data_IF_442383938461
#
_entry.id   IF_442383938461
#
_cell.length_a   1.000
_cell.length_b   1.000
_cell.length_c   1.000
_cell.angle_alpha   90.00
_cell.angle_beta   90.00
_cell.angle_gamma   90.00
#
_symmetry.space_group_name_H-M   'P 1'
#
loop_
_entity.id
_entity.type
_entity.pdbx_description
1 polymer ?
#
# COMPACT_ATOMS: atom_id res chain seq x y z
N UNK A 1 25.34 -20.46 3.09
CA UNK A 1 23.89 -19.67 3.01
C UNK A 1 23.66 -18.29 3.69
N UNK A 2 23.22 -17.15 3.37
CA UNK A 2 23.11 -16.09 3.18
C UNK A 2 21.82 -16.31 5.15
N UNK A 3 21.22 -16.97 4.91
CA UNK A 3 20.57 -17.13 5.96
C UNK A 3 21.05 -17.27 7.35
N UNK A 4 21.74 -18.64 7.20
CA UNK A 4 21.99 -19.53 8.50
C UNK A 4 23.88 -19.30 8.84
N UNK A 5 24.53 -18.45 7.89
CA UNK A 5 25.90 -18.17 7.85
C UNK A 5 26.99 -19.60 7.39
N UNK A 6 26.24 -20.71 7.39
CA UNK A 6 26.96 -21.70 7.69
C UNK A 6 26.86 -22.62 5.91
N UNK A 7 27.79 -23.47 5.66
CA UNK A 7 27.41 -24.33 4.38
C UNK A 7 26.07 -24.49 3.99
N UNK A 8 26.35 -24.16 2.55
CA UNK A 8 24.20 -24.63 1.80
C UNK A 8 23.93 -26.05 2.02
N UNK A 9 23.20 -26.48 2.90
CA UNK A 9 22.37 -27.79 3.15
C UNK A 9 21.13 -27.59 2.26
N UNK A 10 20.72 -28.83 1.27
CA UNK A 10 19.36 -28.88 0.49
C UNK A 10 19.53 -27.69 -0.47
N UNK A 11 19.97 -27.59 -0.94
CA UNK A 11 20.31 -25.68 -1.99
C UNK A 11 18.95 -25.72 -2.07
N UNK A 12 18.05 -24.28 -2.03
CA UNK A 12 16.80 -24.24 -2.94
C UNK A 12 17.34 -22.41 -3.50
N UNK A 13 16.98 -22.37 -4.65
CA UNK A 13 17.32 -20.83 -5.85
C UNK A 13 15.71 -20.64 -6.11
N UNK A 14 16.12 -19.41 -5.52
CA UNK A 14 14.61 -18.67 -5.82
C UNK A 14 14.31 -18.33 -7.38
N UNK A 15 13.53 -18.28 -8.40
CA UNK A 15 13.37 -19.00 -10.09
C UNK A 15 13.37 -17.33 -10.23
N UNK A 16 13.02 -16.05 -9.93
CA UNK A 16 12.72 -14.66 -10.05
C UNK A 16 13.97 -14.05 -9.97
N UNK A 17 15.15 -14.16 -8.66
CA UNK A 17 16.34 -13.54 -8.18
C UNK A 17 17.37 -14.17 -8.49
N UNK A 18 17.63 -15.66 -8.71
CA UNK A 18 18.58 -16.43 -8.46
C UNK A 18 19.40 -16.81 -7.45
N UNK A 19 18.55 -15.97 -6.51
CA UNK A 19 19.60 -16.27 -5.00
C UNK A 19 18.97 -17.65 -4.40
N UNK A 20 20.48 -18.23 -3.75
CA UNK A 20 20.11 -19.63 -3.49
C UNK A 20 20.59 -19.40 -1.82
N UNK A 21 19.85 -20.56 -1.16
CA UNK A 21 19.40 -20.87 0.68
C UNK A 21 19.55 -22.38 0.85
N UNK A 22 20.04 -22.65 2.09
CA UNK A 22 19.41 -23.97 2.44
C UNK A 22 17.90 -23.42 2.31
N UNK A 23 17.31 -24.89 1.89
CA UNK A 23 16.22 -25.57 1.57
C UNK A 23 14.95 -25.17 3.02
N UNK A 24 15.50 -25.75 4.39
CA UNK A 24 14.84 -25.12 5.41
C UNK A 24 14.95 -23.60 5.37
N UNK A 25 16.07 -23.24 5.17
CA UNK A 25 16.66 -22.00 5.87
C UNK A 25 15.19 -20.50 5.20
N UNK A 26 15.04 -20.69 3.64
CA UNK A 26 14.13 -20.13 3.24
C UNK A 26 13.05 -20.45 2.99
N UNK A 27 12.78 -21.92 3.24
CA UNK A 27 11.09 -22.43 3.65
C UNK A 27 10.72 -21.02 4.78
N UNK A 28 11.23 -21.33 5.65
CA UNK A 28 11.04 -20.33 7.04
C UNK A 28 11.05 -19.13 6.56
N UNK A 29 11.64 -18.63 6.51
CA UNK A 29 11.80 -16.75 6.21
C UNK A 29 10.78 -16.67 5.08
N UNK A 30 9.99 -17.33 4.07
CA UNK A 30 9.11 -17.38 3.21
C UNK A 30 7.91 -17.54 4.20
N UNK A 31 7.85 -18.02 5.15
CA UNK A 31 6.95 -17.46 6.01
C UNK A 31 5.91 -17.09 6.59
N UNK A 32 7.64 -15.77 6.99
CA UNK A 32 7.68 -14.38 7.84
C UNK A 32 7.06 -13.84 6.86
N UNK A 33 7.66 -13.26 5.85
CA UNK A 33 7.70 -12.46 4.39
C UNK A 33 7.84 -13.13 3.31
N UNK A 34 7.19 -13.16 2.67
CA UNK A 34 7.01 -13.63 1.28
C UNK A 34 8.29 -12.84 0.24
N UNK A 35 8.81 -12.52 0.68
CA UNK A 35 10.51 -12.11 -0.43
C UNK A 35 11.68 -12.05 0.01
N UNK A 36 12.83 -12.35 -0.85
CA UNK A 36 14.05 -12.68 -0.76
C UNK A 36 14.64 -11.92 0.13
N UNK A 37 15.23 -13.01 1.39
CA UNK A 37 15.81 -12.59 2.31
C UNK A 37 17.36 -11.46 2.01
N UNK A 38 18.01 -11.72 0.63
CA UNK A 38 19.08 -10.81 0.06
C UNK A 38 18.54 -9.76 -0.70
N UNK A 39 17.73 -9.37 -1.31
CA UNK A 39 17.09 -8.39 -2.77
C UNK A 39 15.87 -8.08 -2.37
N UNK A 40 15.06 -8.52 -1.35
CA UNK A 40 13.56 -7.32 -1.25
C UNK A 40 12.55 -8.29 -1.82
N UNK A 41 13.17 -9.01 -3.30
CA UNK A 41 12.04 -9.30 -3.90
C UNK A 41 10.58 -10.01 -3.71
N UNK A 42 9.52 -9.73 -4.18
CA UNK A 42 8.74 -10.73 -3.46
C UNK A 42 8.20 -12.11 -4.25
N UNK A 43 8.09 -13.00 -3.56
CA UNK A 43 7.35 -14.40 -3.82
C UNK A 43 6.45 -15.07 -3.06
N UNK A 44 4.99 -14.22 -3.69
CA UNK A 44 4.19 -14.35 -3.24
C UNK A 44 2.93 -13.35 -3.30
N UNK A 45 1.47 -13.19 -3.29
CA UNK A 45 1.31 -11.83 -3.13
C UNK A 45 1.24 -11.34 -1.69
N UNK A 46 1.44 -10.55 -1.24
CA UNK A 46 1.17 -9.69 -0.01
C UNK A 46 0.21 -9.25 0.26
N UNK A 47 -0.14 -9.80 1.14
CA UNK A 47 -1.52 -9.22 1.65
C UNK A 47 -1.90 -8.53 3.08
N UNK A 48 -2.21 -7.39 3.34
CA UNK A 48 -2.02 -6.62 4.62
C UNK A 48 -3.47 -7.05 5.24
N UNK A 49 -3.31 -6.34 6.05
CA UNK A 49 -4.38 -6.50 7.83
C UNK A 49 -5.39 -4.95 7.34
N UNK A 50 -5.51 -4.89 6.01
CA UNK A 50 -6.41 -3.55 6.37
C UNK A 50 -7.82 -4.18 6.20
N UNK A 51 -9.36 -3.44 6.89
CA UNK A 51 -10.18 -4.29 7.10
C UNK A 51 -10.99 -4.61 6.09
N UNK A 52 -11.66 -6.12 5.59
CA UNK A 52 -12.29 -6.04 4.81
C UNK A 52 -13.54 -5.78 4.21
N UNK A 53 -14.16 -4.80 4.89
CA UNK A 53 -15.34 -4.56 4.46
C UNK A 53 -15.24 -2.86 4.36
N UNK A 54 -13.94 -2.75 3.49
CA UNK A 54 -13.89 -1.47 3.70
C UNK A 54 -14.56 -1.23 1.71
N UNK A 55 -14.49 -0.27 1.41
CA UNK A 55 -14.75 -0.13 -0.08
C UNK A 55 -13.97 0.93 -0.86
N UNK A 56 -13.92 1.32 -2.03
CA UNK A 56 -13.19 2.18 -2.75
C UNK A 56 -13.94 2.56 -4.09
N UNK A 57 -14.42 3.54 -3.74
CA UNK A 57 -15.44 4.25 -4.77
C UNK A 57 -14.38 5.39 -5.89
N UNK A 58 -15.11 5.40 -6.74
CA UNK A 58 -14.09 6.40 -7.90
C UNK A 58 -14.76 7.17 -8.80
N UNK A 59 -14.87 8.56 -8.79
CA UNK A 59 -15.39 9.37 -9.53
C UNK A 59 -14.46 9.61 -9.87
N UNK A 60 -15.12 10.77 -11.39
CA UNK A 60 -14.13 11.84 -12.24
C UNK A 60 -14.62 13.28 -12.41
N UNK A 61 -14.21 14.33 -11.94
CA UNK A 61 -14.68 15.72 -12.41
C UNK A 61 -13.36 16.46 -13.23
N UNK A 62 -14.48 16.74 -14.64
CA UNK A 62 -13.72 17.13 -15.43
C UNK A 62 -13.65 18.91 -14.98
N UNK A 63 -14.56 19.45 -14.13
CA UNK A 63 -14.74 21.16 -13.83
C UNK A 63 -13.61 21.24 -12.88
N UNK A 64 -13.03 19.93 -11.98
CA UNK A 64 -11.94 20.24 -11.55
C UNK A 64 -10.42 19.94 -11.61
N UNK A 65 -9.66 21.05 -12.58
CA UNK A 65 -7.83 20.73 -12.30
C UNK A 65 -7.38 20.87 -11.57
N UNK A 66 -6.46 19.78 -11.27
CA UNK A 66 -5.28 20.27 -10.04
C UNK A 66 -4.35 20.89 -10.36
N UNK A 67 -3.72 21.68 -9.31
CA UNK A 67 -2.78 22.51 -9.76
C UNK A 67 -1.33 21.98 -10.44
N UNK A 68 -1.20 21.92 -11.71
CA UNK A 68 0.18 21.42 -12.14
C UNK A 68 -0.73 19.97 -13.52
N UNK A 69 -1.77 20.15 -13.71
CA UNK A 69 -2.31 18.88 -14.33
C UNK A 69 -3.77 20.01 -15.16
N UNK A 70 -3.53 21.21 -15.10
CA UNK A 70 -4.71 21.92 -15.82
C UNK A 70 -5.68 21.35 -16.65
N UNK A 71 -4.59 21.08 -17.91
CA UNK A 71 -5.30 19.90 -19.11
C UNK A 71 -6.25 19.00 -19.03
N UNK A 72 -6.47 18.21 -17.86
CA UNK A 72 -6.86 17.18 -17.53
C UNK A 72 -8.17 17.47 -16.25
N UNK A 73 -8.69 16.40 -16.04
CA UNK A 73 -9.87 16.48 -15.08
C UNK A 73 -9.30 15.48 -13.59
N UNK A 74 -9.85 16.02 -12.98
CA UNK A 74 -9.51 14.86 -11.34
C UNK A 74 -10.25 13.71 -11.53
N UNK A 75 -9.27 12.82 -11.27
CA UNK A 75 -9.91 11.41 -10.22
C UNK A 75 -10.27 10.81 -8.93
N UNK A 76 -11.61 11.36 -8.24
CA UNK A 76 -11.86 11.52 -7.01
C UNK A 76 -11.45 9.82 -6.43
N UNK A 77 -11.33 9.68 -5.60
CA UNK A 77 -11.30 8.32 -4.93
C UNK A 77 -11.57 8.23 -3.08
N UNK A 78 -12.90 7.45 -3.24
CA UNK A 78 -13.37 7.71 -1.53
C UNK A 78 -13.22 6.23 -1.31
N UNK A 79 -12.71 6.42 -0.07
CA UNK A 79 -12.98 5.13 0.97
C UNK A 79 -13.62 4.76 1.94
N UNK A 80 -14.51 3.94 2.47
CA UNK A 80 -15.35 4.16 2.98
C UNK A 80 -15.43 2.37 4.08
N UNK A 81 -14.96 2.77 5.49
CA UNK A 81 -14.62 1.41 6.35
C UNK A 81 -15.85 1.71 7.05
N UNK A 82 -16.76 0.68 7.27
CA UNK A 82 -17.66 0.90 8.79
C UNK A 82 -16.94 0.12 9.91
N UNK A 83 -17.57 0.88 11.45
CA UNK A 83 -17.19 0.27 12.88
C UNK A 83 -16.82 -1.05 12.35
N UNK A 84 -15.90 -1.67 13.43
CA UNK A 84 -15.40 -3.37 13.21
C UNK A 84 -15.22 -3.42 14.28
N UNK A 85 -14.45 -4.90 14.59
CA UNK A 85 -13.72 -5.42 15.48
C UNK A 85 -12.70 -6.20 15.17
N UNK A 86 -11.04 -6.03 15.97
CA UNK A 86 -10.03 -6.39 15.67
C UNK A 86 -9.61 -7.89 15.12
N UNK A 87 -9.75 -8.35 14.08
CA UNK A 87 -9.17 -10.04 13.78
C UNK A 87 -8.01 -10.05 14.23
N UNK A 88 -7.26 -11.33 14.14
CA UNK A 88 -6.56 -12.13 14.87
C UNK A 88 -4.99 -10.86 13.98
N UNK A 89 -5.14 -10.54 13.02
CA UNK A 89 -4.31 -10.08 12.09
C UNK A 89 -3.85 -8.45 12.71
N UNK A 90 -4.06 -7.98 13.33
CA UNK A 90 -4.45 -6.52 14.16
C UNK A 90 -3.59 -6.88 15.39
N UNK A 91 -3.67 -5.64 16.22
CA UNK A 91 -2.54 -5.21 17.37
C UNK A 91 -3.30 -5.94 18.36
N UNK A 92 -4.81 -5.41 18.54
CA UNK A 92 -5.85 -5.81 20.38
C UNK A 92 -6.42 -6.72 19.34
N UNK A 93 -6.52 -7.88 19.47
CA UNK A 93 -7.35 -8.45 18.77
C UNK A 93 -9.12 -8.80 19.39
N UNK A 94 -10.08 -8.75 19.04
CA UNK A 94 -11.04 -8.64 19.62
C UNK A 94 -11.66 -7.21 20.49
N UNK A 95 -11.00 -6.10 19.99
CA UNK A 95 -11.21 -4.59 20.21
C UNK A 95 -11.70 -4.16 19.34
N UNK A 96 -12.63 -3.53 19.34
CA UNK A 96 -13.38 -2.46 18.39
C UNK A 96 -12.73 -1.11 17.86
N UNK A 97 -12.42 -0.80 16.80
CA UNK A 97 -12.08 0.45 16.00
C UNK A 97 -13.51 0.73 15.35
N UNK A 98 -13.43 1.89 15.57
CA UNK A 98 -14.25 3.10 14.54
C UNK A 98 -14.09 3.04 13.12
N UNK A 99 -15.16 3.07 12.48
CA UNK A 99 -14.97 3.33 10.94
C UNK A 99 -14.86 4.57 10.14
N UNK A 100 -14.55 4.82 9.26
CA UNK A 100 -13.52 6.21 8.85
C UNK A 100 -14.47 6.27 7.16
N UNK A 101 -14.02 7.30 6.84
CA UNK A 101 -14.33 7.99 5.18
C UNK A 101 -13.13 8.77 4.77
N UNK A 102 -12.44 8.33 4.15
CA UNK A 102 -11.37 8.92 3.55
C UNK A 102 -11.29 9.36 1.80
N UNK A 103 -11.05 10.73 1.35
CA UNK A 103 -11.12 11.02 -0.05
C UNK A 103 -9.48 11.31 -0.11
N UNK A 104 -9.24 10.95 -1.47
CA UNK A 104 -8.24 11.24 -1.84
C UNK A 104 -8.26 11.61 -3.93
N UNK A 105 -6.90 12.09 -3.97
CA UNK A 105 -7.16 13.08 -5.74
C UNK A 105 -6.12 12.30 -6.28
N UNK A 106 -6.48 11.95 -7.61
CA UNK A 106 -5.12 12.23 -9.21
C UNK A 106 -5.58 12.91 -9.98
N UNK A 107 -4.51 13.09 -10.75
CA UNK A 107 -5.20 13.71 -11.89
C UNK A 107 -5.53 13.45 -12.61
N UNK A 108 -6.49 13.24 -13.76
CA UNK A 108 -6.88 12.56 -15.03
C UNK A 108 -6.26 12.37 -16.02
N UNK A 109 -5.10 12.03 -15.95
CA UNK A 109 -3.93 11.90 -17.27
C UNK A 109 -3.66 10.28 -17.04
N UNK A 110 -2.94 10.16 -18.42
CA UNK A 110 -2.52 8.54 -18.36
C UNK A 110 -1.66 8.10 -16.90
N UNK A 111 -0.95 8.94 -16.70
CA UNK A 111 0.12 8.22 -15.25
C UNK A 111 -0.93 8.83 -14.22
N UNK A 112 -1.80 9.38 -14.14
CA UNK A 112 -2.61 9.25 -12.76
C UNK A 112 -3.86 7.93 -12.84
N UNK A 113 -3.93 7.78 -13.94
CA UNK A 113 -4.36 6.59 -14.60
C UNK A 113 -3.84 4.86 -14.15
N UNK A 114 -2.55 5.06 -13.93
CA UNK A 114 -1.76 4.09 -13.95
C UNK A 114 -1.90 4.18 -12.27
N UNK A 115 -1.44 4.64 -11.69
CA UNK A 115 -1.27 5.22 -10.28
C UNK A 115 -3.00 4.59 -9.70
N UNK A 116 -4.09 5.18 -10.29
CA UNK A 116 -5.19 4.64 -9.89
C UNK A 116 -5.04 2.96 -9.83
N UNK A 117 -4.80 2.46 -11.19
CA UNK A 117 -4.77 1.60 -11.65
C UNK A 117 -3.81 0.29 -10.06
N UNK A 118 -3.21 0.63 -9.62
CA UNK A 118 -2.11 0.35 -8.75
C UNK A 118 -3.19 0.61 -7.22
N UNK A 119 -3.26 1.35 -7.08
CA UNK A 119 -4.17 1.97 -5.96
C UNK A 119 -5.38 0.70 -5.94
N UNK A 120 -5.65 0.16 -6.92
CA UNK A 120 -7.14 -0.89 -6.75
C UNK A 120 -6.20 -2.00 -6.18
N UNK A 121 -5.25 -2.47 -6.98
CA UNK A 121 -4.23 -3.06 -6.69
C UNK A 121 -4.18 -3.63 -5.24
N UNK A 122 -3.68 -2.14 -5.07
CA UNK A 122 -3.31 -2.54 -3.02
C UNK A 122 -4.19 -2.53 -2.52
N UNK A 123 -5.33 -2.04 -3.01
CA UNK A 123 -6.77 -2.15 -2.04
C UNK A 123 -7.27 -3.59 -1.60
N UNK A 124 -7.17 -4.45 -3.14
CA UNK A 124 -7.53 -5.51 -3.31
C UNK A 124 -6.41 -6.44 -2.44
N UNK A 125 -5.37 -6.27 -2.22
CA UNK A 125 -4.58 -6.96 -1.57
C UNK A 125 -4.70 -6.43 -0.28
N UNK A 126 -5.35 -5.49 0.24
CA UNK A 126 -5.59 -4.84 1.94
C UNK A 126 -4.02 -4.06 1.82
N UNK A 127 -3.64 -3.86 1.50
CA UNK A 127 -2.43 -3.02 1.68
C UNK A 127 -2.44 -1.40 1.80
N UNK A 128 -3.92 -0.62 1.53
CA UNK A 128 -3.76 0.91 1.65
C UNK A 128 -4.25 1.21 3.19
N UNK A 129 -5.08 0.32 3.77
CA UNK A 129 -5.15 0.75 4.99
C UNK A 129 -4.75 0.08 6.17
N UNK A 130 -4.46 -0.24 7.29
CA UNK A 130 -4.10 -1.07 8.85
C UNK A 130 -4.85 -0.46 9.91
N UNK A 131 -5.36 -1.64 10.62
CA UNK A 131 -5.65 -0.95 12.26
C UNK A 131 -4.58 -0.54 13.00
N UNK A 132 -4.33 0.49 13.78
CA UNK A 132 -3.33 0.37 14.32
C UNK A 132 -3.55 2.24 15.39
N UNK A 133 -2.28 3.06 15.60
CA UNK A 133 -2.43 4.07 16.34
C UNK A 133 -2.06 5.11 14.95
N UNK A 134 -2.64 5.96 14.98
CA UNK A 134 -2.82 7.74 14.50
C UNK A 134 -1.97 8.32 14.30
N UNK A 135 -0.75 8.46 13.46
CA UNK A 135 0.52 9.03 13.62
C UNK A 135 -0.14 10.72 13.93
N UNK A 136 -1.40 11.09 13.47
CA UNK A 136 -1.38 12.72 13.70
C UNK A 136 -2.22 13.07 15.16
N UNK A 137 -2.90 12.18 15.49
CA UNK A 137 -3.64 12.04 16.83
C UNK A 137 -3.60 11.45 17.83
N UNK A 138 -2.52 10.39 17.74
CA UNK A 138 -2.16 9.38 18.71
C UNK A 138 -3.63 8.62 19.19
N UNK A 139 -4.38 8.54 18.56
CA UNK A 139 -5.32 7.71 18.96
C UNK A 139 -4.93 6.15 18.33
N UNK A 140 -4.42 5.55 18.83
CA UNK A 140 -5.14 3.62 18.95
C UNK A 140 -6.27 3.44 18.71
N UNK A 141 -6.11 2.04 18.06
CA UNK A 141 -7.56 1.24 17.63
C UNK A 141 -8.33 2.08 16.14
N UNK A 142 -7.15 2.38 15.66
CA UNK A 142 -8.34 3.58 14.11
C UNK A 142 -7.81 2.96 12.88
N UNK A 143 -8.75 2.78 12.59
CA UNK A 143 -7.90 2.86 10.76
C UNK A 143 -7.47 3.83 10.46
N UNK A 144 -6.02 3.40 9.90
CA UNK A 144 -4.89 4.74 9.36
C UNK A 144 -4.61 4.27 8.09
N UNK A 145 -3.74 5.37 7.26
CA UNK A 145 -3.35 4.67 5.77
C UNK A 145 -1.92 3.66 6.45
N UNK A 146 -1.09 2.84 5.87
CA UNK A 146 -0.30 1.54 5.44
C UNK A 146 0.35 2.05 4.67
N UNK A 147 1.35 2.97 4.67
CA UNK A 147 2.53 3.83 3.87
C UNK A 147 2.32 3.75 2.44
N UNK A 148 0.88 3.93 2.14
CA UNK A 148 0.80 4.85 0.49
C UNK A 148 0.61 6.17 0.36
N UNK A 149 1.58 6.91 0.14
CA UNK A 149 0.70 8.48 0.25
C UNK A 149 -0.37 8.57 -0.14
N UNK A 150 -1.37 9.37 -0.13
CA UNK A 150 -2.04 9.55 -0.89
C UNK A 150 -2.58 11.15 -0.87
N UNK A 151 -3.26 12.09 -2.14
CA UNK A 151 -3.62 13.35 -1.92
C UNK A 151 -4.28 13.89 -1.61
N UNK A 152 -4.88 14.25 -0.55
CA UNK A 152 -5.70 14.28 0.31
C UNK A 152 -6.68 15.59 0.16
N UNK A 153 -5.85 16.64 0.05
CA UNK A 153 -6.00 17.73 -0.64
C UNK A 153 -5.81 17.99 -2.37
N UNK A 154 -6.88 19.06 -3.02
CA UNK A 154 -6.49 19.18 -4.06
C UNK A 154 -5.32 20.59 -4.10
N UNK A 155 -5.26 21.20 -3.34
CA UNK A 155 -4.31 21.79 -3.12
C UNK A 155 -3.23 22.46 -2.37
N UNK A 156 -2.42 23.52 -1.76
CA UNK A 156 -1.96 23.20 -0.60
C UNK A 156 -0.11 22.79 -0.86
N UNK A 157 -0.17 22.24 -2.03
CA UNK A 157 1.15 20.97 -1.60
C UNK A 157 1.70 20.06 -1.10
N UNK A 158 2.92 20.01 -1.36
CA UNK A 158 3.06 18.18 -0.35
C UNK A 158 3.20 18.38 1.00
N UNK A 159 3.16 19.61 1.46
CA UNK A 159 3.18 19.57 2.94
C UNK A 159 1.26 20.00 3.23
N UNK A 160 0.58 20.05 2.82
CA UNK A 160 -1.20 19.75 2.90
C UNK A 160 -1.51 18.44 2.50
N UNK A 161 -0.59 17.68 1.96
CA UNK A 161 -0.99 16.60 1.28
C UNK A 161 -1.86 16.86 -0.28
N UNK A 162 -1.79 18.07 -0.81
CA UNK A 162 -2.35 18.55 -1.85
C UNK A 162 -1.22 18.53 -3.17
N UNK A 163 -2.15 19.08 -4.18
CA UNK A 163 -1.06 19.81 -5.50
C UNK A 163 -0.93 21.10 -5.12
N UNK A 164 0.26 22.15 -5.98
CA UNK A 164 0.93 20.79 -6.79
C UNK A 164 2.19 20.20 -6.28
N UNK A 165 2.71 19.16 -6.59
CA UNK A 165 3.36 18.21 -6.03
C UNK A 165 4.10 17.43 -8.10
N UNK A 166 4.75 18.00 -8.38
CA UNK A 166 5.37 17.23 -9.73
C UNK A 166 6.11 15.97 -9.38
N UNK A 167 6.41 15.68 -8.49
CA UNK A 167 7.12 14.48 -7.39
C UNK A 167 6.56 13.72 -7.28
N UNK A 168 5.30 13.25 -7.42
CA UNK A 168 3.96 12.55 -6.27
C UNK A 168 3.75 11.11 -6.95
N UNK A 169 3.24 11.21 -8.40
CA UNK A 169 2.99 10.34 -8.98
C UNK A 169 4.65 9.12 -9.04
N UNK A 170 5.50 9.74 -9.15
CA UNK A 170 6.20 9.24 -9.47
C UNK A 170 7.26 8.13 -8.11
N UNK A 171 6.87 9.13 -6.78
CA UNK A 171 7.02 8.62 -5.73
C UNK A 171 6.24 7.92 -5.21
N UNK A 172 4.95 8.08 -5.41
CA UNK A 172 3.62 6.70 -5.08
C UNK A 172 4.32 5.60 -5.72
N UNK A 173 4.32 5.87 -6.98
CA UNK A 173 4.60 4.42 -7.74
C UNK A 173 5.99 3.71 -7.16
N UNK A 174 6.85 4.01 -6.67
CA UNK A 174 7.55 3.87 -5.65
C UNK A 174 7.35 2.92 -4.42
N UNK A 175 6.60 3.90 -3.75
CA UNK A 175 5.90 2.75 -2.26
C UNK A 175 4.95 1.94 -2.62
N UNK A 176 4.35 1.98 -4.25
CA UNK A 176 3.38 0.82 -4.46
C UNK A 176 4.56 -0.25 -4.60
N UNK A 177 5.47 0.32 -5.30
CA UNK A 177 6.51 -1.07 -6.10
C UNK A 177 7.11 -1.70 -4.37
N UNK A 178 7.53 -0.76 -3.51
CA UNK A 178 8.15 -1.61 -2.38
C UNK A 178 7.73 -2.14 -1.72
N UNK A 179 5.70 -2.48 -1.70
CA UNK A 179 4.86 -3.18 -1.14
C UNK A 179 4.68 -4.35 -2.14
N UNK A 180 5.62 -4.86 -2.66
CA UNK A 180 5.27 -5.46 -4.19
C UNK A 180 3.74 -5.36 -4.89
N UNK A 181 3.83 -4.12 -5.71
CA UNK A 181 2.46 -3.57 -6.40
C UNK A 181 3.23 -3.32 -7.27
N UNK A 182 2.76 -4.03 -8.20
CA UNK A 182 3.67 -3.49 -9.64
C UNK A 182 2.29 -3.29 -11.06
N UNK A 183 2.74 -3.21 -12.21
CA UNK A 183 1.73 -3.61 -13.26
C UNK A 183 1.50 -4.98 -13.33
N UNK A 184 2.62 -5.98 -13.46
CA UNK A 184 2.69 -7.38 -13.51
C UNK A 184 1.93 -7.84 -13.00
#
# INVERSE_FOLDING_TARGET
CPICLGEMRGPRTLERCRHSFCGECIARALQVRSACPVCGRFYGQLVGNQPPDGRMLVTRDAALPLPGYEAFGTIIIQYVFPPGVQGVEHPNPGVRYPGTTRVAYLPDCPEGNKVLGLFRKAFAQRLTFTVGTSLTTGRANVITWNDIHHKTNCTGGPQLFGYPDPTYLARVQEELRAKGITED
#
